data_IF_917348884412
#
_entry.id   IF_917348884412
#
_cell.length_a   1.000
_cell.length_b   1.000
_cell.length_c   1.000
_cell.angle_alpha   90.00
_cell.angle_beta   90.00
_cell.angle_gamma   90.00
#
_symmetry.space_group_name_H-M   'P 1'
#
loop_
_entity.id
_entity.type
_entity.pdbx_description
1 polymer ?
#
# COMPACT_ATOMS: atom_id res chain seq x y z
N UNK A 1 -1.93 -12.30 -10.68
CA UNK A 1 -1.49 -11.26 -11.31
C UNK A 1 -2.01 -10.09 -10.61
N UNK A 2 -1.32 -8.68 -9.81
CA UNK A 2 -2.36 -7.68 -9.29
C UNK A 2 -1.72 -6.40 -9.68
N UNK A 3 -2.64 -5.96 -10.31
CA UNK A 3 -2.95 -4.25 -10.46
C UNK A 3 -2.68 -3.22 -9.54
N UNK A 4 -1.63 -2.23 -9.48
CA UNK A 4 -1.83 -1.13 -8.18
C UNK A 4 -1.88 -0.02 -9.29
N UNK A 5 -2.26 1.02 -9.12
CA UNK A 5 -1.98 2.37 -9.89
C UNK A 5 -2.01 3.39 -8.87
N UNK A 6 -0.84 4.34 -8.96
CA UNK A 6 -1.47 5.85 -8.00
C UNK A 6 -1.12 6.67 -8.88
N UNK A 7 -1.58 7.87 -8.76
CA UNK A 7 -1.51 8.85 -9.48
C UNK A 7 -1.62 10.28 -8.26
N UNK A 8 -0.48 10.98 -8.88
CA UNK A 8 -0.53 12.17 -7.93
C UNK A 8 -1.03 13.38 -8.60
N UNK A 9 -2.36 13.94 -8.09
CA UNK A 9 -3.28 14.99 -8.35
C UNK A 9 -2.80 16.51 -8.41
N UNK A 10 -3.41 17.35 -8.64
CA UNK A 10 -3.47 18.92 -8.06
C UNK A 10 -2.43 19.54 -7.31
N UNK A 11 -1.28 19.64 -8.16
CA UNK A 11 -0.37 19.99 -7.52
C UNK A 11 1.11 19.14 -6.98
N UNK A 12 0.71 17.65 -6.65
CA UNK A 12 1.02 17.39 -5.52
C UNK A 12 0.39 17.30 -4.17
N UNK A 13 -1.12 18.11 -3.89
CA UNK A 13 -1.87 18.33 -2.58
C UNK A 13 -2.47 16.67 -2.44
N UNK A 14 -3.07 16.21 -3.25
CA UNK A 14 -3.56 14.87 -3.74
C UNK A 14 -2.81 13.89 -4.29
N UNK A 15 -4.05 12.40 -3.95
CA UNK A 15 -3.24 11.20 -4.54
C UNK A 15 -4.60 10.46 -4.82
N UNK A 16 -4.60 9.96 -5.78
CA UNK A 16 -6.02 8.96 -5.95
C UNK A 16 -5.04 7.49 -6.43
N UNK A 17 -5.65 6.36 -5.19
CA UNK A 17 -5.04 4.87 -5.57
C UNK A 17 -6.24 4.19 -6.32
N UNK A 18 -5.73 3.28 -6.73
CA UNK A 18 -6.65 2.32 -7.31
C UNK A 18 -5.96 0.72 -6.81
N UNK A 19 -6.25 -0.28 -6.65
CA UNK A 19 -5.87 -1.41 -7.06
C UNK A 19 -7.37 -2.69 -7.30
N UNK A 20 -6.57 -3.44 -8.05
CA UNK A 20 -7.73 -4.52 -8.54
C UNK A 20 -7.96 -5.14 -6.84
N UNK A 21 -9.19 -6.43 -7.61
CA UNK A 21 -9.40 -7.04 -6.18
C UNK A 21 -9.51 -8.43 -6.46
N UNK A 22 -8.74 -8.65 -7.56
CA UNK A 22 -8.35 -9.95 -7.95
C UNK A 22 -7.57 -10.74 -7.50
N UNK A 23 -7.60 -12.14 -7.11
CA UNK A 23 -6.33 -13.13 -6.27
C UNK A 23 -6.75 -13.93 -7.06
N UNK A 24 -5.43 -14.57 -7.18
CA UNK A 24 -5.11 -15.75 -8.28
C UNK A 24 -4.53 -17.20 -6.78
N UNK A 25 -5.52 -17.84 -7.01
CA UNK A 25 -5.52 -18.86 -5.73
C UNK A 25 -4.53 -19.75 -6.36
N UNK A 26 -3.80 -21.03 -4.87
CA UNK A 26 -3.04 -21.56 -5.45
C UNK A 26 -3.15 -22.74 -6.26
N UNK A 27 -4.43 -23.11 -6.85
CA UNK A 27 -4.82 -24.08 -7.74
C UNK A 27 -5.11 -23.51 -9.20
N UNK A 28 -4.88 -22.09 -9.33
CA UNK A 28 -4.77 -21.05 -10.42
C UNK A 28 -6.10 -20.72 -10.53
N UNK A 29 -6.99 -20.75 -10.46
CA UNK A 29 -8.33 -19.95 -10.40
C UNK A 29 -8.54 -18.50 -9.96
N UNK A 30 -9.44 -17.92 -10.63
CA UNK A 30 -9.94 -16.32 -10.30
C UNK A 30 -10.64 -16.17 -8.69
N UNK A 31 -10.41 -15.46 -7.70
CA UNK A 31 -11.00 -15.22 -7.19
C UNK A 31 -11.01 -13.70 -6.86
N UNK A 32 -11.85 -13.05 -5.94
CA UNK A 32 -12.23 -11.53 -5.49
C UNK A 32 -12.05 -11.45 -4.03
N UNK A 33 -11.42 -10.68 -3.54
CA UNK A 33 -11.17 -10.38 -1.87
C UNK A 33 -12.13 -9.35 -1.74
N UNK A 34 -12.56 -9.01 -0.56
CA UNK A 34 -13.05 -8.07 0.14
C UNK A 34 -11.98 -7.11 0.53
N UNK A 35 -11.40 -7.16 0.94
CA UNK A 35 -10.12 -6.73 1.38
C UNK A 35 -9.54 -5.84 0.86
N UNK A 36 -9.31 -4.61 1.32
CA UNK A 36 -8.58 -3.79 0.12
C UNK A 36 -7.19 -3.47 0.11
N UNK A 37 -6.54 -3.76 -0.29
CA UNK A 37 -4.95 -3.83 -0.97
C UNK A 37 -4.16 -2.79 -0.91
N UNK A 38 -4.65 -1.89 0.46
CA UNK A 38 -3.75 -0.81 0.81
C UNK A 38 -3.96 -0.56 2.74
N UNK A 39 -2.67 -0.15 2.73
CA UNK A 39 -2.54 0.25 4.24
C UNK A 39 -2.02 1.55 5.07
N UNK A 40 -2.61 2.26 5.73
CA UNK A 40 -2.01 3.44 6.25
C UNK A 40 -0.65 3.07 7.05
N UNK A 41 0.37 3.38 6.75
CA UNK A 41 1.36 3.24 7.86
C UNK A 41 1.09 4.54 8.54
N UNK A 42 0.74 6.33 8.21
CA UNK A 42 0.98 7.27 8.90
C UNK A 42 -0.55 7.91 8.33
N UNK A 43 -0.91 9.00 8.71
CA UNK A 43 -2.23 9.87 8.13
C UNK A 43 -2.35 9.98 7.30
N UNK A 44 -1.02 10.53 6.64
CA UNK A 44 -0.40 11.17 5.41
C UNK A 44 0.44 10.33 4.23
N UNK A 45 0.49 9.03 4.67
CA UNK A 45 1.43 7.81 3.56
C UNK A 45 0.83 6.35 4.27
N UNK A 46 0.71 5.78 2.53
CA UNK A 46 0.10 4.53 3.02
C UNK A 46 0.70 3.69 2.08
N UNK A 47 0.62 2.37 2.48
CA UNK A 47 1.47 1.83 1.01
C UNK A 47 0.05 0.96 0.45
N UNK A 48 0.46 0.43 -0.88
CA UNK A 48 -0.25 -0.89 -1.86
C UNK A 48 0.36 -2.04 -1.70
N UNK A 49 -0.28 -3.20 -1.61
CA UNK A 49 -0.22 -4.20 -1.54
C UNK A 49 -0.12 -5.39 -2.82
N UNK A 50 0.67 -5.69 -3.64
CA UNK A 50 0.84 -6.61 -4.46
C UNK A 50 1.59 -7.81 -3.75
N UNK A 51 0.88 -9.18 -4.44
CA UNK A 51 1.62 -9.92 -4.01
C UNK A 51 0.54 -10.84 -3.20
N UNK A 52 1.86 -11.46 -2.00
CA UNK A 52 0.61 -12.18 -0.68
C UNK A 52 0.77 -11.23 -0.05
N UNK A 53 -0.43 -11.02 0.12
CA UNK A 53 -1.19 -9.86 1.11
C UNK A 53 -0.82 -10.43 2.80
N UNK A 54 -0.43 -11.51 3.21
CA UNK A 54 -0.14 -12.28 3.90
C UNK A 54 1.57 -11.84 4.90
N UNK A 55 2.11 -10.49 4.27
CA UNK A 55 3.34 -10.31 4.76
C UNK A 55 3.31 -8.96 5.78
N UNK A 56 2.47 -9.19 7.03
CA UNK A 56 2.17 -7.98 7.68
C UNK A 56 3.58 -7.33 8.37
N UNK A 57 4.31 -8.32 8.57
CA UNK A 57 5.65 -7.93 9.22
C UNK A 57 6.35 -6.82 8.38
N UNK A 58 6.29 -6.52 7.23
CA UNK A 58 6.97 -5.78 6.16
C UNK A 58 6.46 -4.04 6.61
N UNK A 59 5.19 -4.41 6.58
CA UNK A 59 4.32 -3.02 7.45
C UNK A 59 4.46 -2.94 8.54
N UNK A 60 4.61 -3.97 9.52
CA UNK A 60 5.26 -3.71 10.88
C UNK A 60 6.56 -2.77 11.02
N UNK A 61 7.42 -3.17 10.17
CA UNK A 61 8.61 -2.68 10.13
C UNK A 61 8.70 -1.80 9.75
N UNK A 62 7.83 -1.45 8.89
CA UNK A 62 8.03 0.09 8.24
C UNK A 62 7.06 1.10 8.81
N UNK A 63 6.32 1.03 9.67
CA UNK A 63 5.43 2.33 10.57
C UNK A 63 6.74 1.71 11.76
N UNK A 64 7.55 0.95 12.03
CA UNK A 64 8.39 0.92 13.31
C UNK A 64 9.54 1.82 12.63
N UNK A 65 10.23 1.81 11.42
CA UNK A 65 11.31 3.07 10.95
C UNK A 65 10.87 4.21 10.82
N UNK A 66 9.33 4.37 10.70
CA UNK A 66 8.89 5.78 11.15
C UNK A 66 8.43 6.66 11.92
N UNK A 67 8.60 5.35 12.78
CA UNK A 67 7.93 5.79 14.38
C UNK A 67 8.36 7.84 14.59
N UNK A 68 7.46 8.44 14.99
CA UNK A 68 8.12 9.96 15.49
C UNK A 68 8.35 10.82 14.24
N UNK A 69 8.56 10.10 13.22
CA UNK A 69 8.50 11.03 11.57
C UNK A 69 7.31 11.69 11.23
N UNK A 70 7.47 12.99 11.44
CA UNK A 70 6.28 13.99 10.87
C UNK A 70 6.02 14.46 9.07
N UNK A 71 7.65 14.95 8.92
CA UNK A 71 7.75 15.70 7.83
C UNK A 71 7.65 14.42 6.33
N UNK A 72 6.05 14.22 5.62
CA UNK A 72 6.70 13.39 4.83
C UNK A 72 7.63 13.26 3.79
N UNK A 73 8.63 14.27 3.97
CA UNK A 73 10.23 13.57 3.02
C UNK A 73 11.20 13.29 4.26
N UNK A 74 10.95 13.08 5.21
CA UNK A 74 11.73 12.25 6.11
C UNK A 74 11.21 10.78 5.96
N UNK A 75 9.81 10.34 6.07
CA UNK A 75 9.53 9.35 5.68
C UNK A 75 9.49 8.66 3.95
N UNK A 76 10.22 9.57 3.28
CA UNK A 76 9.67 8.95 1.88
C UNK A 76 10.97 8.54 1.87
N UNK A 77 12.17 9.22 2.36
CA UNK A 77 13.83 9.10 2.58
C UNK A 77 13.97 7.72 3.12
N UNK A 78 12.98 6.30 3.67
CA UNK A 78 12.80 6.04 4.44
C UNK A 78 12.25 4.48 4.05
N UNK A 79 11.46 4.82 2.86
CA UNK A 79 10.28 3.85 2.41
C UNK A 79 11.17 3.39 0.88
#
# INVERSE_FOLDING_TARGET
MTQLVGVICENREEVILISDRMVTTADGSLAFEHEPKVEFIVPSALVLMAGSIHEPELITDARSAIKGKTPLREIADIL
#
